data_IF_429199229677
#
_entry.id   IF_429199229677
#
_cell.length_a   1.000
_cell.length_b   1.000
_cell.length_c   1.000
_cell.angle_alpha   90.00
_cell.angle_beta   90.00
_cell.angle_gamma   90.00
#
_symmetry.space_group_name_H-M   'P 1'
#
loop_
_entity.id
_entity.type
_entity.pdbx_description
1 polymer ?
#
# COMPACT_ATOMS: atom_id res chain seq x y z
N UNK A 1 -12.14 -1.42 -8.98
CA UNK A 1 -11.48 -0.65 -7.96
C UNK A 1 -12.52 0.86 -7.68
N UNK A 2 -12.57 1.36 -6.85
CA UNK A 2 -13.60 2.47 -6.29
C UNK A 2 -12.95 3.04 -5.23
N UNK A 3 -12.78 4.42 -5.47
CA UNK A 3 -12.34 5.75 -5.13
C UNK A 3 -13.50 6.26 -4.32
N UNK A 4 -13.46 6.40 -3.50
CA UNK A 4 -14.27 8.24 -3.11
C UNK A 4 -13.93 8.72 -1.63
N UNK A 5 -14.36 9.96 -1.24
CA UNK A 5 -13.89 10.38 -0.59
C UNK A 5 -15.02 10.67 0.67
N UNK A 6 -14.66 10.71 1.73
CA UNK A 6 -15.42 10.87 3.33
C UNK A 6 -14.69 11.72 4.18
N UNK A 7 -14.98 12.83 4.39
CA UNK A 7 -14.90 13.05 5.60
C UNK A 7 -13.17 13.79 5.39
N UNK A 8 -13.19 13.81 4.18
CA UNK A 8 -11.42 14.25 3.79
C UNK A 8 -10.51 13.08 3.49
N UNK A 9 -11.07 11.97 4.10
CA UNK A 9 -10.18 11.06 3.89
C UNK A 9 -10.78 9.89 2.37
N UNK A 10 -9.87 9.27 1.68
CA UNK A 10 -10.01 8.36 0.61
C UNK A 10 -10.08 7.56 1.19
N UNK A 11 -11.37 6.45 0.40
CA UNK A 11 -11.88 4.89 0.75
C UNK A 11 -11.68 4.23 -0.55
N UNK A 12 -10.87 3.66 -0.64
CA UNK A 12 -10.32 2.76 -1.66
C UNK A 12 -10.63 1.56 -1.84
N UNK A 13 -11.51 0.98 -2.73
CA UNK A 13 -11.87 -0.72 -2.22
C UNK A 13 -11.56 -1.22 -3.65
N UNK A 14 -10.99 -2.25 -3.56
CA UNK A 14 -10.37 -3.21 -4.30
C UNK A 14 -8.80 -2.54 -5.34
N UNK A 15 -7.98 -2.39 -4.37
CA UNK A 15 -6.82 -1.49 -4.68
C UNK A 15 -5.81 -2.17 -5.23
N UNK A 16 -5.09 -2.31 -6.18
CA UNK A 16 -3.83 -3.32 -6.80
C UNK A 16 -2.57 -2.77 -6.05
N UNK A 17 -2.12 -3.33 -4.87
CA UNK A 17 -1.17 -2.77 -4.01
C UNK A 17 0.51 -3.18 -4.74
N UNK A 18 1.19 -2.56 -5.66
CA UNK A 18 2.54 -2.56 -6.28
C UNK A 18 3.47 -3.49 -5.59
N UNK A 19 4.39 -4.83 -6.06
CA UNK A 19 5.24 -5.32 -5.50
C UNK A 19 6.20 -4.75 -5.72
N UNK A 20 7.27 -5.41 -5.22
CA UNK A 20 8.79 -5.16 -5.13
C UNK A 20 9.42 -3.88 -4.61
N UNK A 21 10.29 -3.00 -5.29
CA UNK A 21 10.40 -1.45 -4.38
C UNK A 21 9.44 -0.93 -4.31
N UNK A 22 8.26 -1.06 -4.57
CA UNK A 22 7.28 -0.04 -4.40
C UNK A 22 6.60 -0.43 -2.88
N UNK A 23 6.86 -1.10 -2.76
CA UNK A 23 6.49 -1.37 -1.29
C UNK A 23 7.48 -1.59 0.07
N UNK A 24 7.44 -0.98 1.13
CA UNK A 24 8.27 -1.37 1.93
C UNK A 24 7.50 -1.13 3.39
N UNK A 25 6.92 -2.41 4.23
CA UNK A 25 6.29 -2.26 5.38
C UNK A 25 6.88 -2.76 6.39
N UNK A 26 8.06 -3.21 6.19
CA UNK A 26 9.23 -3.47 7.56
C UNK A 26 9.73 -2.32 7.50
N UNK A 27 10.08 -1.49 6.88
CA UNK A 27 11.24 -0.05 7.32
C UNK A 27 12.24 -0.76 6.76
N UNK A 28 12.76 -1.55 6.55
CA UNK A 28 14.28 -1.54 5.92
C UNK A 28 15.16 -0.84 5.03
N UNK A 29 16.37 -0.71 5.24
CA UNK A 29 16.84 0.43 4.20
C UNK A 29 16.64 0.14 3.14
N UNK A 30 16.84 1.25 2.02
CA UNK A 30 16.95 0.75 0.59
C UNK A 30 17.23 2.16 -0.27
N UNK A 31 17.21 1.87 -1.35
CA UNK A 31 18.11 2.92 -2.28
C UNK A 31 17.33 4.49 -2.01
N UNK A 32 16.08 4.40 -0.97
CA UNK A 32 15.26 5.53 -1.20
C UNK A 32 15.14 5.44 0.73
N UNK A 33 15.37 5.03 1.39
CA UNK A 33 15.65 5.09 2.95
C UNK A 33 16.97 4.24 2.99
N UNK A 34 18.22 5.10 3.30
CA UNK A 34 19.37 4.63 3.31
C UNK A 34 19.35 4.33 5.07
N UNK A 35 18.47 5.08 5.56
CA UNK A 35 18.72 4.71 7.26
C UNK A 35 17.96 4.21 7.68
N UNK A 36 16.79 2.95 6.73
CA UNK A 36 15.84 2.85 6.67
C UNK A 36 14.21 3.28 8.03
N UNK A 37 13.91 2.83 8.75
CA UNK A 37 12.07 3.57 9.75
C UNK A 37 11.47 4.08 9.14
N UNK A 38 11.60 4.13 7.88
CA UNK A 38 10.45 4.58 6.95
C UNK A 38 9.36 3.71 6.07
N UNK A 39 7.97 3.71 6.29
CA UNK A 39 7.58 2.32 5.40
C UNK A 39 6.50 3.06 4.65
N UNK A 40 5.99 2.53 3.57
CA UNK A 40 5.11 2.70 2.13
C UNK A 40 4.61 1.97 1.73
N UNK A 41 3.58 1.90 1.23
CA UNK A 41 3.33 1.60 0.08
C UNK A 41 2.84 2.06 -1.15
N UNK A 42 2.46 1.43 -2.48
CA UNK A 42 1.69 2.33 -3.46
C UNK A 42 1.07 1.40 -3.70
N UNK A 43 -0.12 2.56 -4.55
CA UNK A 43 -1.40 1.62 -5.22
C UNK A 43 -1.52 1.94 -6.77
N UNK A 44 -2.01 1.01 -7.31
CA UNK A 44 -2.41 1.75 -8.84
C UNK A 44 -3.59 2.25 -8.73
N UNK A 45 -4.06 3.80 -9.33
CA UNK A 45 -5.20 4.16 -9.90
C UNK A 45 -5.67 4.00 -11.42
N UNK A 46 -6.55 2.82 -11.60
CA UNK A 46 -6.38 2.13 -12.86
C UNK A 46 -7.14 3.50 -13.74
N UNK A 47 -8.03 4.30 -13.22
CA UNK A 47 -8.42 5.51 -14.32
C UNK A 47 -7.89 6.80 -14.22
N UNK A 48 -7.29 6.95 -15.51
CA UNK A 48 -6.53 8.44 -15.30
C UNK A 48 -7.08 9.71 -15.03
N UNK A 49 -8.37 9.91 -15.62
CA UNK A 49 -9.16 10.60 -15.36
C UNK A 49 -9.40 10.88 -13.59
N UNK A 50 -9.77 10.00 -13.08
CA UNK A 50 -9.45 9.86 -11.62
C UNK A 50 -8.35 10.64 -11.03
N UNK A 51 -7.23 9.83 -11.74
CA UNK A 51 -5.31 9.90 -10.40
C UNK A 51 -5.78 11.74 -11.49
N UNK A 52 -6.13 12.30 -12.24
CA UNK A 52 -5.32 14.23 -12.42
C UNK A 52 -6.95 14.66 -11.33
N UNK A 53 -8.15 14.12 -11.04
CA UNK A 53 -8.83 14.47 -10.29
C UNK A 53 -8.42 14.37 -8.88
N UNK A 54 -7.38 13.59 -8.68
CA UNK A 54 -6.86 13.26 -7.44
C UNK A 54 -5.28 14.36 -7.48
N UNK A 55 -4.99 14.57 -8.24
CA UNK A 55 -3.79 15.62 -8.53
C UNK A 55 -4.27 17.09 -8.32
N UNK A 56 -5.84 17.26 -8.85
CA UNK A 56 -5.91 18.66 -8.57
C UNK A 56 -6.17 19.11 -7.40
N UNK A 57 -6.67 17.61 -6.31
CA UNK A 57 -7.12 18.02 -4.96
C UNK A 57 -6.13 17.59 -4.32
N UNK A 58 -5.02 17.79 -4.54
CA UNK A 58 -3.50 18.07 -3.57
C UNK A 58 -2.86 16.63 -3.54
N UNK A 59 -3.12 15.89 -3.69
CA UNK A 59 -2.74 14.34 -3.59
C UNK A 59 -1.71 14.11 -4.32
N UNK A 60 -0.69 13.65 -4.06
CA UNK A 60 0.86 13.29 -4.90
C UNK A 60 0.79 12.22 -5.77
N UNK A 61 -0.26 12.32 -6.95
CA UNK A 61 -0.47 11.07 -7.30
C UNK A 61 0.31 11.40 -8.52
N UNK A 62 1.19 9.81 -9.12
CA UNK A 62 2.64 10.17 -10.01
C UNK A 62 1.44 9.68 -11.28
N UNK A 63 1.50 10.35 -12.39
CA UNK A 63 1.13 10.25 -13.59
C UNK A 63 2.12 10.06 -14.79
N UNK A 64 3.28 8.92 -14.93
CA UNK A 64 3.60 8.37 -15.96
C UNK A 64 3.44 8.26 -17.28
N UNK A 65 3.47 8.91 -18.22
CA UNK A 65 2.95 8.78 -19.54
C UNK A 65 3.06 7.19 -19.89
N UNK A 66 2.04 7.37 -21.35
CA UNK A 66 2.14 5.91 -21.72
C UNK A 66 3.36 5.64 -23.04
N UNK A 67 3.88 4.69 -22.60
CA UNK A 67 5.63 4.19 -23.41
C UNK A 67 4.68 4.51 -25.06
N UNK A 68 3.83 3.63 -25.67
CA UNK A 68 3.59 3.86 -26.70
C UNK A 68 2.11 4.02 -26.65
N UNK A 69 2.14 4.49 -28.39
CA UNK A 69 0.41 5.38 -28.75
C UNK A 69 -0.49 3.99 -28.51
N UNK A 70 -1.62 4.71 -28.24
CA UNK A 70 -3.16 4.09 -27.69
C UNK A 70 -2.85 3.26 -26.45
N UNK A 71 -1.69 3.04 -25.43
CA UNK A 71 -1.78 3.02 -24.25
C UNK A 71 -2.35 3.83 -23.00
N UNK A 72 -2.30 3.40 -22.18
CA UNK A 72 -2.84 4.47 -21.01
C UNK A 72 -1.56 4.67 -20.07
N UNK A 73 -1.91 6.11 -19.47
CA UNK A 73 -0.71 6.42 -18.33
C UNK A 73 -0.72 5.26 -16.71
N UNK A 74 0.09 5.28 -16.66
CA UNK A 74 0.45 4.33 -15.32
C UNK A 74 0.81 5.53 -14.51
N UNK A 75 -0.44 5.25 -13.38
CA UNK A 75 -0.83 6.13 -12.31
C UNK A 75 -1.09 5.34 -10.87
N UNK A 76 -0.08 5.87 -10.05
CA UNK A 76 -0.28 5.52 -8.89
C UNK A 76 0.03 6.84 -7.57
N UNK A 77 -0.35 6.51 -6.09
CA UNK A 77 0.05 7.13 -4.99
C UNK A 77 1.07 6.46 -4.56
N UNK A 78 1.76 6.78 -3.49
CA UNK A 78 2.68 6.69 -2.15
C UNK A 78 1.51 7.05 -1.11
N UNK A 79 1.67 5.61 -0.32
CA UNK A 79 1.29 5.89 0.97
C UNK A 79 1.67 5.70 2.36
N UNK A 80 2.27 6.45 3.07
CA UNK A 80 3.15 6.50 3.94
C UNK A 80 2.23 5.58 5.24
N UNK A 81 2.89 4.65 5.77
CA UNK A 81 2.82 3.76 6.93
C UNK A 81 3.35 3.97 8.20
N UNK A 82 2.30 5.11 8.80
CA UNK A 82 3.58 5.82 10.06
C UNK A 82 2.50 5.54 11.41
N UNK A 83 2.99 4.49 12.50
CA UNK A 83 2.67 3.94 13.42
C UNK A 83 2.99 4.99 14.71
N UNK A 84 1.65 5.57 15.43
CA UNK A 84 1.73 6.01 16.42
C UNK A 84 2.67 5.95 17.62
N UNK A 85 3.25 6.66 18.24
CA UNK A 85 3.47 6.93 19.16
C UNK A 85 2.94 7.16 20.39
N UNK A 86 2.76 6.06 20.86
CA UNK A 86 0.85 6.49 22.56
C UNK A 86 2.04 6.86 23.41
N UNK A 87 3.03 6.96 24.00
CA UNK A 87 3.78 7.46 24.46
C UNK A 87 3.63 9.21 24.50
N UNK A 88 4.16 9.31 23.46
CA UNK A 88 4.10 10.96 23.53
C UNK A 88 2.76 11.79 23.12
N UNK A 89 1.59 10.66 22.85
CA UNK A 89 0.26 11.03 22.41
C UNK A 89 -0.47 9.59 22.69
N UNK A 90 -0.94 9.79 23.93
CA UNK A 90 -1.77 8.32 24.30
C UNK A 90 -3.52 8.34 23.66
N UNK A 91 -3.69 9.49 22.67
CA UNK A 91 -5.03 9.87 22.29
C UNK A 91 -4.89 9.59 20.96
N UNK A 92 -3.56 9.13 20.72
CA UNK A 92 -3.19 8.29 18.88
C UNK A 92 -4.79 8.06 18.56
N UNK A 93 -4.98 7.45 17.37
CA UNK A 93 -5.45 6.40 17.05
C UNK A 93 -4.54 5.21 16.15
N UNK A 94 -5.10 4.17 16.84
CA UNK A 94 -3.96 3.09 16.13
C UNK A 94 -4.19 2.86 14.69
N UNK A 95 -3.50 2.08 13.71
CA UNK A 95 -3.78 1.99 12.30
C UNK A 95 -4.57 0.36 12.39
N UNK A 96 -5.19 0.13 11.77
CA UNK A 96 -6.27 -1.35 11.42
C UNK A 96 -5.46 -1.68 10.23
N UNK A 97 -4.53 -2.31 10.45
CA UNK A 97 -3.78 -3.09 9.47
C UNK A 97 -3.87 -4.74 9.62
N UNK A 98 -4.32 -5.18 8.75
CA UNK A 98 -4.64 -7.39 8.51
C UNK A 98 -4.40 -7.70 7.21
N UNK A 99 -4.33 -8.91 7.15
CA UNK A 99 -4.11 -10.12 6.39
C UNK A 99 -5.18 -10.68 6.58
N UNK A 100 -5.92 -11.09 4.95
CA UNK A 100 -7.15 -11.83 5.37
C UNK A 100 -6.74 -13.22 3.81
N UNK A 101 -6.93 -14.20 4.54
CA UNK A 101 -6.37 -15.34 3.74
C UNK A 101 -8.02 -16.36 4.02
N UNK A 102 -7.88 -17.27 3.11
CA UNK A 102 -8.89 -18.16 3.02
C UNK A 102 -9.19 -18.81 4.21
N UNK A 103 -8.20 -19.07 5.34
CA UNK A 103 -8.12 -19.73 6.76
C UNK A 103 -8.42 -18.84 7.78
N UNK A 104 -8.44 -17.19 7.38
CA UNK A 104 -8.85 -16.33 8.80
C UNK A 104 -8.39 -15.12 8.40
N UNK A 105 -8.12 -14.22 9.63
CA UNK A 105 -7.52 -12.70 9.65
C UNK A 105 -6.49 -12.75 10.30
N UNK A 106 -5.34 -12.56 10.43
CA UNK A 106 -3.87 -12.22 10.79
C UNK A 106 -3.98 -10.34 11.02
N UNK A 107 -4.29 -9.67 12.52
CA UNK A 107 -4.14 -8.62 12.85
C UNK A 107 -2.35 -8.65 12.77
N UNK A 108 -1.88 -7.05 12.13
CA UNK A 108 -0.45 -6.80 12.06
C UNK A 108 -0.33 -5.41 12.45
N UNK A 109 0.66 -5.45 13.80
CA UNK A 109 1.11 -4.20 13.49
C UNK A 109 2.29 -3.63 13.49
N UNK A 110 3.54 -3.17 14.32
CA UNK A 110 4.37 -2.22 14.11
C UNK A 110 5.66 -3.72 13.53
N UNK A 111 5.29 -5.05 14.77
CA UNK A 111 6.71 -5.78 14.45
C UNK A 111 6.24 -6.69 13.39
N UNK A 112 5.36 -6.60 13.15
CA UNK A 112 4.56 -8.00 12.13
C UNK A 112 4.40 -7.15 10.27
N UNK A 113 4.08 -6.26 10.40
CA UNK A 113 3.67 -5.29 9.17
C UNK A 113 4.45 -5.94 8.07
N UNK A 114 5.83 -5.66 7.89
CA UNK A 114 6.75 -6.58 7.33
C UNK A 114 6.62 -7.70 6.69
N UNK A 115 5.55 -8.38 6.76
CA UNK A 115 4.76 -9.63 6.76
C UNK A 115 3.99 -9.54 5.04
N UNK A 116 4.39 -8.14 5.02
CA UNK A 116 3.47 -7.72 3.46
C UNK A 116 4.20 -7.34 2.21
N UNK A 117 5.17 -7.03 2.88
CA UNK A 117 6.53 -7.21 1.57
C UNK A 117 6.68 -8.22 0.97
N UNK A 118 6.61 -9.36 1.21
CA UNK A 118 6.77 -10.78 0.76
C UNK A 118 5.05 -11.33 0.11
N UNK A 119 4.30 -10.68 0.47
CA UNK A 119 2.65 -11.41 0.47
C UNK A 119 2.27 -11.18 -0.79
N UNK A 120 1.73 -12.55 -1.35
CA UNK A 120 1.08 -12.10 -2.86
C UNK A 120 -0.56 -11.12 -2.58
N UNK A 121 -0.82 -10.12 -2.40
CA UNK A 121 -1.98 -9.39 -2.40
C UNK A 121 -2.82 -9.24 -3.83
N UNK A 122 -4.10 -9.69 -3.59
CA UNK A 122 -4.73 -9.63 -4.94
C UNK A 122 -5.05 -8.76 -4.72
N UNK A 123 -5.63 -8.11 -3.59
CA UNK A 123 -6.58 -7.10 -3.73
C UNK A 123 -6.08 -6.06 -2.04
N UNK A 124 -6.94 -5.06 -2.35
CA UNK A 124 -6.77 -4.52 -1.01
C UNK A 124 -8.12 -2.95 -1.00
N UNK A 125 -8.53 -3.32 0.28
CA UNK A 125 -9.51 -1.70 1.25
C UNK A 125 -8.74 -1.13 1.69
N UNK A 126 -8.56 0.15 1.43
CA UNK A 126 -7.53 1.24 1.69
C UNK A 126 -8.41 2.36 2.69
N UNK A 127 -8.09 2.93 3.60
CA UNK A 127 -8.44 4.23 3.94
C UNK A 127 -7.44 5.10 4.26
N UNK A 128 -7.54 6.10 3.57
CA UNK A 128 -6.25 7.05 3.94
C UNK A 128 -6.52 8.29 4.25
N UNK A 129 -5.96 8.68 5.47
CA UNK A 129 -6.04 10.14 5.79
C UNK A 129 -5.32 11.18 4.89
N UNK A 130 -5.66 12.36 4.32
CA UNK A 130 -4.56 13.38 4.04
C UNK A 130 -3.47 13.95 5.36
N UNK A 131 -2.42 14.20 5.03
CA UNK A 131 -1.66 15.20 5.73
C UNK A 131 -0.92 16.46 5.38
N UNK A 132 -1.63 17.54 5.65
CA UNK A 132 -0.75 19.11 4.52
C UNK A 132 0.44 19.49 5.05
N UNK A 133 1.35 19.00 4.63
CA UNK A 133 3.06 18.75 4.78
C UNK A 133 3.56 20.61 4.52
N UNK A 134 2.86 21.21 3.75
CA UNK A 134 3.21 22.45 3.32
C UNK A 134 2.15 23.62 3.89
N UNK A 135 2.69 24.25 4.97
CA UNK A 135 1.68 25.26 5.41
C UNK A 135 1.66 26.78 4.64
N UNK A 136 2.02 26.86 3.90
CA UNK A 136 2.07 27.83 2.56
C UNK A 136 0.87 26.98 1.23
N UNK A 137 0.46 26.27 1.55
CA UNK A 137 0.17 25.71 0.36
C UNK A 137 -0.86 24.66 0.79
N UNK A 138 -1.97 24.43 1.83
CA UNK A 138 -2.82 23.88 2.51
C UNK A 138 -3.39 22.83 1.41
N UNK A 139 -3.55 22.89 0.27
CA UNK A 139 -4.05 22.00 -0.88
C UNK A 139 -3.56 20.52 -1.31
N UNK A 140 -1.78 20.90 -0.67
CA UNK A 140 -1.42 19.53 -0.99
C UNK A 140 -0.63 19.02 0.02
N UNK A 141 -1.53 17.67 -0.35
CA UNK A 141 -1.62 16.21 1.34
C UNK A 141 -0.56 14.83 0.46
N UNK A 142 -0.12 14.68 1.77
CA UNK A 142 0.35 13.55 1.29
C UNK A 142 -0.39 12.35 1.80
N UNK A 143 -0.39 11.07 1.52
CA UNK A 143 -1.60 10.17 1.92
C UNK A 143 -0.48 9.05 3.09
N UNK A 144 -1.01 9.06 4.08
CA UNK A 144 -0.82 8.34 5.29
C UNK A 144 -2.13 7.41 5.27
N UNK A 145 -1.99 5.82 5.44
CA UNK A 145 -2.64 4.89 5.95
C UNK A 145 -3.33 4.56 7.44
N UNK A 146 -4.98 4.95 7.08
CA UNK A 146 -5.47 4.73 8.27
C UNK A 146 -5.69 3.15 8.68
N UNK A 147 -6.41 2.35 7.49
CA UNK A 147 -6.73 1.36 7.54
C UNK A 147 -6.35 0.65 6.29
N UNK A 148 -5.97 -0.59 6.39
CA UNK A 148 -4.94 -1.52 5.31
C UNK A 148 -5.54 -3.25 5.37
N UNK A 149 -6.95 -3.10 4.62
CA UNK A 149 -7.19 -5.33 4.59
C UNK A 149 -6.45 -5.48 3.33
N UNK A 150 -5.80 -6.05 3.48
CA UNK A 150 -5.10 -6.52 2.16
C UNK A 150 -5.71 -8.09 2.08
N UNK A 151 -5.93 -8.65 1.24
CA UNK A 151 -6.47 -9.83 0.44
C UNK A 151 -5.24 -10.61 0.05
N UNK A 152 -5.00 -11.80 0.72
CA UNK A 152 -3.65 -12.59 0.29
C UNK A 152 -3.62 -13.82 -0.28
N UNK A 153 -3.53 -14.15 -1.24
CA UNK A 153 -3.11 -15.42 -1.80
C UNK A 153 -2.03 -16.56 -1.04
N UNK A 154 -2.46 -17.59 -0.72
CA UNK A 154 -1.40 -18.16 -0.45
C UNK A 154 -1.02 -18.92 -1.36
N UNK A 155 0.27 -19.02 -1.22
CA UNK A 155 1.39 -19.83 -2.84
C UNK A 155 1.43 -21.00 -2.13
N UNK A 156 0.21 -22.24 -2.78
CA UNK A 156 -0.20 -23.30 -2.68
C UNK A 156 0.72 -23.89 -3.54
N UNK A 157 0.62 -23.51 -4.14
CA UNK A 157 0.70 -24.33 -4.60
C UNK A 157 1.82 -24.15 -4.58
N UNK A 158 2.22 -23.95 -4.76
CA UNK A 158 2.40 -23.78 -4.84
C UNK A 158 3.24 -24.19 -3.71
N UNK A 159 2.92 -25.05 -2.82
CA UNK A 159 3.55 -25.07 -1.98
C UNK A 159 2.62 -26.20 -1.72
N UNK A 160 2.63 -26.42 -2.48
CA UNK A 160 2.43 -26.90 -2.20
C UNK A 160 2.70 -27.41 -2.71
N UNK A 161 3.49 -28.10 -3.32
CA UNK A 161 3.03 -28.04 -4.00
C UNK A 161 3.93 -28.36 -4.07
N UNK A 162 4.47 -27.92 -4.28
CA UNK A 162 5.26 -28.05 -4.35
C UNK A 162 5.16 -28.33 -3.71
N UNK A 163 6.07 -28.85 -3.52
CA UNK A 163 6.13 -29.13 -3.63
C UNK A 163 6.53 -29.59 -3.21
N UNK A 164 6.83 -29.98 -3.64
CA UNK A 164 7.07 -30.59 -4.36
C UNK A 164 7.99 -30.43 -4.63
N UNK A 165 8.05 -31.42 -4.89
CA UNK A 165 8.22 -31.08 -5.77
C UNK A 165 9.05 -30.70 -6.07
N UNK A 166 9.41 -31.06 -5.61
CA UNK A 166 9.88 -30.47 -5.19
C UNK A 166 10.28 -29.98 -5.13
N UNK A 167 10.55 -30.26 -5.60
CA UNK A 167 10.91 -30.27 -5.74
C UNK A 167 11.64 -29.90 -6.10
N UNK A 168 11.57 -30.97 -6.68
CA UNK A 168 12.18 -30.68 -7.15
C UNK A 168 12.24 -30.23 -7.07
N UNK A 169 13.05 -29.85 -6.97
CA UNK A 169 13.19 -29.74 -6.97
C UNK A 169 13.24 -29.31 -7.27
N UNK A 170 13.56 -29.19 -7.86
CA UNK A 170 13.94 -29.55 -7.34
C UNK A 170 14.42 -29.12 -7.22
N UNK A 171 14.99 -29.09 -7.44
CA UNK A 171 14.72 -28.58 -6.60
C UNK A 171 14.35 -28.20 -6.76
N UNK A 172 15.31 -28.37 -7.56
CA UNK A 172 14.92 -28.31 -6.36
C UNK A 172 15.14 -28.29 -6.80
#
# INVERSE_FOLDING_TARGET
MNISTIDGRLIVEGAQILPGTFRNFSGAPDQFNPGGGKRYFHFVIDDPEVAQQMRNDGWNVKIKPAREEGDIPFCYLKVAVAFPNFQKNPKARPLDIAMFKSNGVNRLDETTVGLLDGAYITQANITIRPYCWDQADPSKKAAYVQELHAFVQESAHFASDYDEFEENPFND
#
